data_IF_246136157552
#
_entry.id   IF_246136157552
#
_cell.length_a   1.000
_cell.length_b   1.000
_cell.length_c   1.000
_cell.angle_alpha   90.00
_cell.angle_beta   90.00
_cell.angle_gamma   90.00
#
_symmetry.space_group_name_H-M   'P 1'
#
loop_
_entity.id
_entity.type
_entity.pdbx_description
1 polymer ?
#
# COMPACT_ATOMS: atom_id res chain seq x y z
N UNK A 1 21.75 23.28 -14.45
CA UNK A 1 20.97 24.37 -14.37
C UNK A 1 21.19 25.33 -13.12
N UNK A 2 22.42 26.08 -12.11
CA UNK A 2 22.08 26.66 -10.88
C UNK A 2 20.60 27.80 -11.49
N UNK A 3 20.14 27.65 -10.91
CA UNK A 3 18.50 28.83 -10.69
C UNK A 3 18.66 29.16 -9.48
N UNK A 4 19.87 30.27 -9.56
CA UNK A 4 19.87 31.70 -8.86
C UNK A 4 18.15 31.59 -8.37
N UNK A 5 17.68 31.97 -7.70
CA UNK A 5 16.69 32.50 -7.60
C UNK A 5 16.47 34.46 -7.53
N UNK A 6 17.99 34.74 -7.53
CA UNK A 6 17.88 36.67 -7.56
C UNK A 6 17.10 37.14 -8.84
N UNK A 7 17.24 36.36 -9.63
CA UNK A 7 16.32 36.70 -11.06
C UNK A 7 15.08 36.32 -10.93
N UNK A 8 14.14 35.83 -9.56
CA UNK A 8 12.61 35.65 -9.63
C UNK A 8 11.89 37.22 -9.53
N UNK A 9 10.42 37.11 -9.91
CA UNK A 9 10.19 38.21 -9.37
C UNK A 9 9.57 38.04 -7.58
N UNK A 10 8.99 38.86 -6.88
CA UNK A 10 9.17 38.32 -5.33
C UNK A 10 7.82 37.29 -5.28
N UNK A 11 6.79 37.97 -6.37
CA UNK A 11 5.52 36.74 -6.09
C UNK A 11 6.13 35.38 -6.42
N UNK A 12 6.62 35.48 -7.28
CA UNK A 12 7.40 34.07 -7.63
C UNK A 12 8.44 33.10 -6.57
N UNK A 13 8.85 34.06 -6.11
CA UNK A 13 9.89 33.60 -4.66
C UNK A 13 8.71 32.99 -3.64
N UNK A 14 7.93 34.31 -3.34
CA UNK A 14 6.33 33.68 -2.12
C UNK A 14 6.04 31.98 -2.68
N UNK A 15 5.57 32.03 -3.88
CA UNK A 15 4.95 30.87 -4.50
C UNK A 15 6.07 29.68 -4.52
N UNK A 16 6.92 29.70 -4.50
CA UNK A 16 8.09 28.73 -4.30
C UNK A 16 8.49 28.56 -3.05
N UNK A 17 8.43 29.33 -1.93
CA UNK A 17 8.46 29.18 -0.30
C UNK A 17 7.49 28.35 0.03
N UNK A 18 6.13 29.46 -0.23
CA UNK A 18 5.18 28.10 -0.38
C UNK A 18 4.79 26.26 -0.17
N UNK A 19 5.36 26.21 -1.77
CA UNK A 19 5.11 24.73 -2.28
C UNK A 19 6.07 24.30 -1.53
N UNK A 20 7.34 24.43 -0.71
CA UNK A 20 8.57 24.39 -0.16
C UNK A 20 8.34 23.66 1.25
N UNK A 21 7.40 25.11 1.97
CA UNK A 21 6.81 24.79 3.40
C UNK A 21 5.53 23.65 3.11
N UNK A 22 4.92 23.50 2.00
CA UNK A 22 4.11 22.32 1.76
C UNK A 22 5.04 21.12 1.77
N UNK A 23 6.09 21.30 1.28
CA UNK A 23 6.93 20.00 0.90
C UNK A 23 6.83 18.83 2.40
N UNK A 24 6.40 17.50 2.30
CA UNK A 24 6.25 16.85 3.35
C UNK A 24 7.98 16.10 3.50
N UNK A 25 8.91 16.62 2.79
CA UNK A 25 10.41 16.20 3.00
C UNK A 25 11.21 17.55 3.82
N UNK A 26 10.27 18.61 3.84
CA UNK A 26 10.64 19.62 4.64
C UNK A 26 11.39 19.23 6.03
N UNK A 27 10.45 19.05 6.80
CA UNK A 27 10.98 18.81 8.52
C UNK A 27 12.23 18.06 8.20
N UNK A 28 11.91 16.64 7.41
CA UNK A 28 13.50 16.24 7.47
C UNK A 28 14.83 16.91 6.81
N UNK A 29 14.40 17.86 5.73
CA UNK A 29 15.88 18.40 4.81
C UNK A 29 16.03 19.42 5.77
N UNK A 30 15.19 20.34 6.82
CA UNK A 30 15.72 21.58 8.28
C UNK A 30 16.48 20.53 8.80
N UNK A 31 15.89 19.38 9.45
CA UNK A 31 16.50 18.48 10.17
C UNK A 31 18.07 18.10 10.17
N UNK A 32 17.97 17.00 8.76
CA UNK A 32 19.18 16.30 8.27
C UNK A 32 19.89 17.39 7.33
N UNK A 33 19.52 17.97 6.93
CA UNK A 33 20.03 18.74 5.19
C UNK A 33 20.28 20.04 5.04
N UNK A 34 20.45 20.72 6.43
CA UNK A 34 20.97 22.14 6.66
C UNK A 34 21.79 22.84 5.52
N UNK A 35 22.82 22.07 5.35
CA UNK A 35 23.84 22.42 4.42
C UNK A 35 23.52 22.29 2.88
N UNK A 36 22.74 21.38 2.86
CA UNK A 36 22.36 21.47 1.19
C UNK A 36 21.89 22.93 0.56
N UNK A 37 22.39 23.33 -0.48
CA UNK A 37 22.82 24.66 -1.39
C UNK A 37 21.84 24.45 -2.24
N UNK A 38 21.84 23.45 -2.88
CA UNK A 38 20.56 23.00 -4.59
C UNK A 38 20.51 21.39 -4.26
N UNK A 39 19.28 21.45 -5.21
CA UNK A 39 18.71 20.41 -5.40
C UNK A 39 19.69 18.94 -5.80
N UNK A 40 20.71 18.83 -5.84
CA UNK A 40 21.72 17.94 -6.18
C UNK A 40 22.39 17.28 -5.02
N UNK A 41 22.91 18.58 -4.25
CA UNK A 41 23.29 18.80 -2.50
C UNK A 41 22.47 17.87 -1.69
N UNK A 42 21.16 18.51 -1.79
CA UNK A 42 19.75 17.75 -1.14
C UNK A 42 19.77 16.78 -1.64
N UNK A 43 19.43 15.84 -2.70
CA UNK A 43 19.65 14.61 -3.35
C UNK A 43 20.99 13.39 -2.22
N UNK A 44 21.22 14.19 -2.51
CA UNK A 44 23.08 13.48 -1.45
C UNK A 44 22.60 13.25 -0.16
N UNK A 45 22.04 14.49 0.57
CA UNK A 45 22.09 14.31 1.72
C UNK A 45 20.65 13.40 2.10
N UNK A 46 19.62 13.43 1.50
CA UNK A 46 18.51 12.56 1.81
C UNK A 46 19.17 10.85 1.47
N UNK A 47 20.30 10.83 0.51
CA UNK A 47 20.37 9.14 0.49
C UNK A 47 21.72 9.00 1.49
N UNK A 48 21.80 9.85 2.04
CA UNK A 48 23.21 9.35 3.59
C UNK A 48 22.11 9.46 4.21
N UNK A 49 20.90 9.84 4.76
CA UNK A 49 19.74 9.79 6.06
C UNK A 49 18.92 8.95 5.61
N UNK A 50 18.91 8.12 4.63
CA UNK A 50 17.67 7.65 4.03
C UNK A 50 16.72 6.56 4.86
N UNK A 51 17.32 6.18 5.74
CA UNK A 51 17.00 5.68 7.18
C UNK A 51 16.67 6.68 8.38
N UNK A 52 17.38 7.54 8.82
CA UNK A 52 16.12 8.80 9.68
C UNK A 52 15.56 9.71 9.11
N UNK A 53 15.00 9.66 7.94
CA UNK A 53 13.86 10.60 6.88
C UNK A 53 13.07 9.76 7.91
N UNK A 54 11.80 10.91 7.57
CA UNK A 54 10.40 10.51 8.31
C UNK A 54 9.56 9.62 6.90
N UNK A 55 8.62 8.69 7.20
CA UNK A 55 7.63 8.19 6.46
C UNK A 55 7.02 8.77 5.01
N UNK A 56 6.21 10.02 6.12
CA UNK A 56 6.01 11.04 4.78
C UNK A 56 7.06 11.56 3.91
N UNK A 57 7.80 12.25 4.16
CA UNK A 57 8.89 12.17 3.21
C UNK A 57 9.30 11.00 2.15
N UNK A 58 9.59 9.95 2.23
CA UNK A 58 9.88 8.64 1.79
C UNK A 58 8.85 8.18 1.09
N UNK A 59 7.53 8.36 1.76
CA UNK A 59 6.37 8.17 1.03
C UNK A 59 6.53 9.66 -0.67
N UNK A 60 7.08 10.61 -0.35
CA UNK A 60 6.86 11.38 -1.02
C UNK A 60 7.90 11.58 -1.98
N UNK A 61 9.51 10.81 -1.71
CA UNK A 61 10.49 10.65 -2.61
C UNK A 61 9.92 9.16 -3.35
N UNK A 62 9.18 8.20 -2.83
CA UNK A 62 9.13 7.38 -3.79
C UNK A 62 8.27 7.24 -4.96
N UNK A 63 7.28 8.31 -5.13
CA UNK A 63 6.37 8.36 -6.06
C UNK A 63 7.20 9.42 -6.83
N UNK A 64 8.64 10.00 -6.48
CA UNK A 64 9.19 10.83 -7.64
C UNK A 64 10.30 9.47 -8.21
N UNK A 65 11.25 9.97 -9.11
CA UNK A 65 12.48 9.74 -9.63
C UNK A 65 13.50 9.08 -8.87
N UNK A 66 13.29 9.33 -7.73
CA UNK A 66 14.30 9.15 -6.58
C UNK A 66 14.65 7.06 -6.16
N UNK A 67 14.12 6.70 -6.00
CA UNK A 67 14.18 5.43 -6.25
C UNK A 67 14.76 4.83 -7.38
N UNK A 68 14.13 4.74 -8.56
CA UNK A 68 15.13 4.65 -9.97
C UNK A 68 16.77 5.30 -9.79
N UNK A 69 16.51 6.10 -9.10
CA UNK A 69 18.33 6.61 -9.09
C UNK A 69 19.15 5.86 -7.60
N UNK A 70 18.41 6.32 -6.67
CA UNK A 70 18.77 4.40 -5.69
C UNK A 70 19.68 3.68 -6.62
N UNK A 71 18.45 2.76 -6.88
CA UNK A 71 18.78 1.70 -7.36
C UNK A 71 19.66 1.09 -8.97
N UNK A 72 19.87 2.46 -9.40
CA UNK A 72 20.23 2.32 -10.34
C UNK A 72 21.30 1.42 -11.30
N UNK A 73 22.18 1.29 -10.20
CA UNK A 73 23.53 0.50 -10.13
C UNK A 73 23.30 -0.99 -9.80
N UNK A 74 22.62 -1.20 -8.92
CA UNK A 74 21.81 -2.53 -8.11
C UNK A 74 21.18 -3.19 -9.58
N UNK A 75 20.11 -2.39 -10.33
CA UNK A 75 19.35 -2.78 -11.58
C UNK A 75 20.32 -3.20 -12.70
N UNK A 76 21.20 -2.19 -12.88
CA UNK A 76 22.16 -2.86 -14.05
C UNK A 76 22.75 -3.88 -13.49
N UNK A 77 23.49 -3.95 -12.39
CA UNK A 77 24.21 -4.98 -12.25
C UNK A 77 23.47 -6.57 -11.68
N UNK A 78 22.20 -6.20 -11.14
CA UNK A 78 21.68 -7.65 -10.74
C UNK A 78 20.66 -7.75 -11.65
N UNK A 79 20.04 -6.98 -12.89
CA UNK A 79 18.85 -7.66 -13.58
C UNK A 79 18.88 -6.85 -14.93
N UNK A 80 20.49 -7.11 -15.46
CA UNK A 80 20.65 -6.64 -16.91
C UNK A 80 19.52 -7.33 -18.28
N UNK A 81 18.73 -8.43 -17.65
CA UNK A 81 17.71 -8.94 -18.58
C UNK A 81 16.33 -7.47 -18.46
N UNK A 82 15.87 -7.17 -17.45
CA UNK A 82 15.23 -6.43 -17.31
C UNK A 82 14.91 -5.28 -18.17
N UNK A 83 14.05 -5.05 -19.12
CA UNK A 83 13.62 -3.93 -20.24
C UNK A 83 12.79 -3.33 -19.53
N UNK A 84 11.88 -3.23 -18.85
CA UNK A 84 10.58 -2.30 -18.12
C UNK A 84 10.61 -1.91 -16.86
N UNK A 85 9.92 -1.24 -16.33
CA UNK A 85 9.94 -0.42 -14.82
C UNK A 85 9.97 -1.57 -14.12
N UNK A 86 8.69 -2.16 -14.43
CA UNK A 86 8.19 -3.37 -13.81
C UNK A 86 9.19 -4.31 -13.32
N UNK A 87 9.60 -4.78 -14.93
CA UNK A 87 10.46 -5.95 -14.82
C UNK A 87 11.82 -5.41 -13.57
N UNK A 88 12.56 -4.54 -13.92
CA UNK A 88 13.54 -4.31 -13.18
C UNK A 88 13.23 -4.29 -11.17
N UNK A 89 11.73 -3.67 -11.26
CA UNK A 89 11.56 -3.87 -9.68
C UNK A 89 11.32 -4.72 -9.43
N UNK A 90 10.80 -5.72 -10.30
CA UNK A 90 10.39 -7.01 -9.69
C UNK A 90 11.17 -7.91 -9.69
N UNK A 91 12.64 -7.70 -10.37
CA UNK A 91 13.77 -8.34 -10.44
C UNK A 91 14.82 -8.17 -9.31
N UNK A 92 14.71 -6.70 -8.64
CA UNK A 92 14.77 -5.70 -8.00
C UNK A 92 14.45 -6.79 -6.18
N UNK A 93 13.50 -6.76 -6.44
CA UNK A 93 12.56 -7.21 -5.07
C UNK A 93 13.09 -8.82 -4.79
N UNK A 94 13.42 -9.54 -6.01
CA UNK A 94 13.77 -11.35 -6.11
C UNK A 94 15.19 -10.72 -5.39
N UNK A 95 15.56 -9.79 -5.29
CA UNK A 95 17.09 -9.71 -4.61
C UNK A 95 17.51 -8.80 -3.46
N UNK A 96 16.61 -8.66 -2.92
CA UNK A 96 16.50 -6.98 -2.12
C UNK A 96 17.89 -7.54 -0.95
N UNK A 97 17.99 -8.93 -0.55
CA UNK A 97 19.30 -9.21 0.25
C UNK A 97 21.03 -9.16 -0.39
N UNK A 98 20.88 -8.54 -2.21
CA UNK A 98 22.48 -8.67 -2.80
C UNK A 98 21.74 -6.65 -3.39
N UNK A 99 21.21 -6.02 -2.73
CA UNK A 99 20.73 -4.84 -2.88
C UNK A 99 21.83 -3.91 -2.34
N UNK A 100 22.48 -3.18 -2.64
CA UNK A 100 23.26 -2.02 -1.84
C UNK A 100 21.91 -1.40 -0.71
N UNK A 101 22.87 -0.97 0.25
CA UNK A 101 22.12 -0.93 1.54
C UNK A 101 20.96 0.02 0.75
N UNK A 102 21.77 1.51 0.24
CA UNK A 102 20.94 2.28 -0.22
C UNK A 102 19.42 2.02 -0.50
N UNK A 103 19.57 1.37 -1.81
CA UNK A 103 18.34 0.81 -2.67
C UNK A 103 17.26 -0.58 -1.64
N UNK A 104 18.07 -1.11 -1.04
CA UNK A 104 18.00 -2.21 0.12
C UNK A 104 16.70 -1.19 0.68
N UNK A 105 17.02 -0.02 1.48
CA UNK A 105 16.10 0.94 2.16
C UNK A 105 14.84 0.84 1.84
N UNK A 106 14.78 1.76 0.33
CA UNK A 106 14.24 2.49 0.04
C UNK A 106 12.86 0.91 -0.48
N UNK A 107 13.25 -0.02 -0.92
CA UNK A 107 12.66 -1.47 -1.63
C UNK A 107 11.84 -1.75 -0.13
N UNK A 108 12.54 -2.26 0.62
CA UNK A 108 12.76 -3.38 2.14
C UNK A 108 11.12 -1.95 2.66
N UNK A 109 11.10 -0.75 3.03
CA UNK A 109 10.10 -0.12 3.41
C UNK A 109 8.44 -0.18 2.26
N UNK A 110 8.85 -0.27 1.40
CA UNK A 110 8.04 -0.37 -0.06
C UNK A 110 7.40 -1.87 -0.02
N UNK A 111 7.84 -2.49 0.20
CA UNK A 111 7.51 -4.33 0.30
C UNK A 111 7.01 -3.93 1.54
N UNK A 112 7.40 -3.45 2.72
CA UNK A 112 6.64 -3.82 4.31
C UNK A 112 5.02 -3.11 4.10
N UNK A 113 4.82 -1.91 3.57
CA UNK A 113 4.01 -0.75 3.35
C UNK A 113 2.84 -1.69 2.20
N UNK A 114 3.37 -2.08 1.02
CA UNK A 114 2.33 -2.63 0.05
C UNK A 114 3.24 -3.94 -0.74
N UNK A 115 3.08 -5.05 0.58
CA UNK A 115 3.93 -6.13 0.21
C UNK A 115 3.20 -7.11 -0.97
N UNK A 116 2.55 -6.89 -1.42
CA UNK A 116 1.59 -7.08 -2.69
C UNK A 116 1.64 -6.81 -4.38
N UNK A 117 1.87 -5.35 -3.82
CA UNK A 117 1.93 -4.65 -5.04
C UNK A 117 2.38 -4.98 -6.72
N UNK A 118 3.20 -5.52 -6.28
CA UNK A 118 4.13 -5.49 -7.73
C UNK A 118 4.04 -7.11 -7.90
N UNK A 119 3.48 -7.41 -7.08
CA UNK A 119 2.82 -9.02 -7.65
C UNK A 119 1.65 -9.08 -7.92
N UNK A 120 0.94 -7.70 -7.67
CA UNK A 120 -0.60 -7.60 -8.36
C UNK A 120 -0.81 -7.15 -9.43
N UNK A 121 0.17 -6.22 -9.75
CA UNK A 121 0.23 -5.53 -10.91
C UNK A 121 0.71 -6.37 -12.09
N UNK A 122 1.77 -7.46 -11.81
CA UNK A 122 2.18 -8.55 -13.05
C UNK A 122 1.49 -9.71 -13.08
N UNK A 123 1.10 -10.20 -11.61
CA UNK A 123 -0.04 -11.53 -11.92
C UNK A 123 -1.47 -11.66 -11.86
N UNK A 124 -1.75 -10.10 -11.32
CA UNK A 124 -3.55 -10.54 -10.58
C UNK A 124 -3.73 -8.75 -10.90
N UNK A 125 -3.49 -8.36 -12.21
CA UNK A 125 -4.03 -7.11 -13.06
C UNK A 125 -5.57 -7.24 -12.90
N UNK A 126 -6.02 -8.44 -12.86
CA UNK A 126 -7.64 -8.14 -13.64
C UNK A 126 -8.07 -9.11 -12.33
N UNK A 127 -7.77 -9.40 -10.67
CA UNK A 127 -7.82 -9.43 -10.00
C UNK A 127 -8.84 -8.54 -8.76
N UNK A 128 -9.16 -7.18 -9.56
CA UNK A 128 -9.69 -5.98 -8.91
C UNK A 128 -9.01 -5.80 -7.60
N UNK A 129 -9.97 -4.69 -7.37
CA UNK A 129 -9.98 -4.53 -5.82
C UNK A 129 -10.37 -4.75 -4.42
N UNK A 130 -11.19 -5.86 -4.58
CA UNK A 130 -11.42 -7.16 -3.73
C UNK A 130 -10.59 -7.86 -2.91
N UNK A 131 -10.05 -7.88 -1.82
CA UNK A 131 -9.35 -8.66 -0.92
C UNK A 131 -9.39 -10.69 -1.35
N UNK A 132 -10.60 -10.79 -2.12
CA UNK A 132 -10.67 -12.50 -1.64
C UNK A 132 -10.17 -12.66 -3.33
N UNK A 133 -10.84 -12.19 -4.18
CA UNK A 133 -9.97 -12.34 -5.89
C UNK A 133 -8.96 -11.96 -5.95
N UNK A 134 -7.96 -11.13 -5.09
CA UNK A 134 -7.01 -10.83 -5.06
C UNK A 134 -5.77 -12.11 -4.43
N UNK A 135 -6.51 -12.55 -3.32
CA UNK A 135 -5.96 -13.48 -2.74
C UNK A 135 -6.17 -14.91 -3.74
N UNK A 136 -7.00 -15.12 -4.13
CA UNK A 136 -7.54 -16.58 -5.16
C UNK A 136 -6.29 -16.17 -6.18
N UNK A 137 -6.22 -15.40 -6.95
CA UNK A 137 -5.02 -14.84 -7.55
C UNK A 137 -3.31 -14.96 -7.21
N UNK A 138 -3.23 -14.96 -6.64
CA UNK A 138 -2.02 -14.76 -5.56
C UNK A 138 -1.59 -16.04 -5.35
N UNK A 139 -2.54 -16.92 -4.78
CA UNK A 139 -2.50 -18.55 -5.09
C UNK A 139 -2.31 -19.39 -5.91
N UNK A 140 -2.63 -18.95 -7.21
CA UNK A 140 -2.65 -19.30 -8.29
C UNK A 140 -1.14 -19.03 -8.97
N UNK A 141 -0.57 -17.93 -8.55
CA UNK A 141 0.92 -17.40 -8.75
C UNK A 141 1.89 -17.66 -8.17
N UNK A 142 1.35 -18.59 -7.11
CA UNK A 142 2.02 -18.69 -5.60
C UNK A 142 3.77 -18.94 -5.97
N UNK A 143 4.07 -19.79 -6.99
CA UNK A 143 5.13 -19.68 -7.32
C UNK A 143 6.28 -18.24 -7.80
N UNK A 144 5.36 -17.53 -8.46
CA UNK A 144 6.03 -16.68 -9.13
C UNK A 144 6.34 -15.25 -8.29
N UNK A 145 5.01 -14.86 -7.21
CA UNK A 145 4.72 -14.10 -6.70
C UNK A 145 6.09 -13.87 -5.48
N UNK A 146 6.31 -12.75 -5.10
CA UNK A 146 7.84 -12.25 -3.82
C UNK A 146 7.33 -12.95 -2.61
N UNK A 147 8.23 -12.88 -2.07
CA UNK A 147 8.77 -13.75 -0.71
C UNK A 147 7.48 -13.14 0.34
N UNK A 148 7.38 -11.45 0.37
CA UNK A 148 6.76 -10.59 1.24
C UNK A 148 5.48 -10.37 0.78
N UNK A 149 4.74 -10.98 -0.66
CA UNK A 149 3.72 -10.99 -0.55
C UNK A 149 2.91 -12.19 -0.03
N UNK A 150 3.41 -13.38 -0.73
CA UNK A 150 3.48 -14.69 -0.11
C UNK A 150 2.89 -14.85 1.56
N UNK A 151 4.01 -13.96 2.49
CA UNK A 151 3.93 -13.92 3.61
C UNK A 151 2.43 -12.71 3.85
N UNK A 152 2.53 -11.80 3.17
CA UNK A 152 1.44 -11.29 3.85
C UNK A 152 -0.09 -11.68 3.18
N UNK A 153 -0.11 -12.55 2.17
CA UNK A 153 -1.70 -13.41 1.69
C UNK A 153 -1.63 -14.03 2.61
N UNK A 154 -0.64 -14.45 3.36
CA UNK A 154 -1.17 -16.02 4.31
C UNK A 154 -1.66 -15.40 5.67
N UNK A 155 -0.99 -13.87 5.87
CA UNK A 155 -1.29 -13.68 7.09
C UNK A 155 -3.18 -12.81 7.14
N UNK A 156 -3.04 -12.61 5.77
CA UNK A 156 -5.00 -12.10 5.53
C UNK A 156 -5.37 -13.28 5.00
N UNK A 157 -5.08 -14.06 4.81
CA UNK A 157 -5.80 -15.59 4.55
C UNK A 157 -5.78 -16.06 6.02
N UNK A 158 -5.34 -16.20 7.26
CA UNK A 158 -5.47 -16.75 8.28
C UNK A 158 -6.54 -15.72 9.41
N UNK A 159 -6.34 -14.29 8.75
CA UNK A 159 -7.62 -12.92 9.37
C UNK A 159 -8.71 -13.57 8.43
N UNK A 160 -9.15 -14.56 7.45
CA UNK A 160 -10.46 -14.64 6.98
C UNK A 160 -10.49 -16.18 7.27
N UNK A 161 -11.42 -16.63 8.30
CA UNK A 161 -11.65 -17.95 8.54
C UNK A 161 -12.01 -18.99 7.76
N UNK A 162 -13.05 -18.08 7.40
CA UNK A 162 -14.13 -18.75 6.13
C UNK A 162 -13.18 -18.86 4.60
N UNK A 163 -11.71 -18.43 4.78
CA UNK A 163 -11.22 -18.31 3.05
C UNK A 163 -10.62 -19.82 2.61
N UNK A 164 -10.18 -20.02 3.76
CA UNK A 164 -9.62 -22.47 3.36
C UNK A 164 -11.11 -23.08 2.70
N UNK A 165 -12.26 -22.57 3.65
CA UNK A 165 -13.50 -23.50 3.04
C UNK A 165 -13.93 -23.17 1.98
N UNK A 166 -13.95 -21.48 1.75
CA UNK A 166 -14.72 -21.07 0.45
C UNK A 166 -13.76 -21.84 -0.77
N UNK A 167 -12.51 -21.61 -0.84
CA UNK A 167 -11.86 -22.43 -1.53
C UNK A 167 -11.89 -23.76 -1.62
N UNK A 168 -12.10 -24.51 -0.85
CA UNK A 168 -12.00 -25.80 -1.05
C UNK A 168 -13.66 -26.25 -1.23
N UNK A 169 -14.63 -25.45 -0.70
CA UNK A 169 -16.35 -26.39 -0.78
C UNK A 169 -16.56 -25.25 -2.26
N UNK A 170 -16.36 -23.82 -2.53
CA UNK A 170 -17.29 -23.42 -3.26
C UNK A 170 -16.07 -22.81 -4.41
N UNK A 171 -15.40 -23.93 -5.54
CA UNK A 171 -14.48 -24.00 -6.25
C UNK A 171 -15.19 -22.93 -7.68
N UNK A 172 -16.17 -22.92 -7.80
CA UNK A 172 -16.66 -21.82 -9.12
C UNK A 172 -18.07 -21.16 -8.43
N UNK A 173 -18.02 -20.94 -7.60
CA UNK A 173 -18.62 -19.79 -6.46
C UNK A 173 -18.01 -18.27 -7.06
N UNK A 174 -18.50 -17.66 -7.30
CA UNK A 174 -18.64 -16.21 -7.23
C UNK A 174 -18.28 -15.16 -5.77
N UNK A 175 -17.09 -14.12 -5.82
CA UNK A 175 -17.37 -13.74 -4.46
C UNK A 175 -18.33 -13.47 -4.07
N UNK A 176 -19.72 -12.84 -4.66
CA UNK A 176 -21.35 -12.24 -4.73
C UNK A 176 -21.64 -13.51 -4.12
N UNK A 177 -21.70 -14.65 -4.54
CA UNK A 177 -22.19 -16.17 -4.26
C UNK A 177 -21.50 -16.56 -2.85
N UNK A 178 -20.40 -16.18 -2.53
CA UNK A 178 -19.31 -16.22 -1.54
C UNK A 178 -20.31 -17.16 -0.13
N UNK A 179 -20.81 -15.94 0.02
CA UNK A 179 -21.47 -16.08 1.51
C UNK A 179 -22.63 -17.28 1.00
N UNK A 180 -23.70 -17.53 0.34
CA UNK A 180 -24.32 -18.18 0.19
C UNK A 180 -24.26 -19.75 0.05
N UNK A 181 -22.87 -19.94 -0.62
CA UNK A 181 -22.44 -21.12 -1.21
C UNK A 181 -21.84 -21.70 0.11
N UNK A 182 -21.18 -20.80 0.97
CA UNK A 182 -20.48 -21.54 2.28
C UNK A 182 -21.57 -21.98 3.53
N UNK A 183 -22.75 -21.24 3.76
CA UNK A 183 -23.93 -21.42 4.25
C UNK A 183 -24.73 -22.91 3.95
N UNK A 184 -24.52 -23.52 2.77
CA UNK A 184 -25.24 -24.44 2.10
C UNK A 184 -24.15 -25.59 2.75
N UNK A 185 -22.47 -25.33 2.81
CA UNK A 185 -21.65 -26.01 3.16
C UNK A 185 -21.64 -26.75 4.91
N UNK A 186 -22.63 -26.04 5.54
CA UNK A 186 -22.46 -25.92 7.22
C UNK A 186 -21.66 -26.30 7.87
N UNK A 187 -21.55 -28.28 7.45
CA UNK A 187 -21.12 -29.33 8.39
C UNK A 187 -20.05 -29.42 7.98
N UNK A 188 -19.32 -29.12 6.26
CA UNK A 188 -18.40 -29.53 5.68
C UNK A 188 -17.31 -28.04 6.69
N UNK A 189 -17.61 -27.15 6.86
CA UNK A 189 -16.95 -25.67 6.95
C UNK A 189 -16.03 -26.12 7.77
N UNK A 190 -14.76 -25.41 8.35
CA UNK A 190 -14.34 -25.34 9.09
C UNK A 190 -14.59 -25.28 11.06
N UNK A 191 -14.04 -25.36 11.73
CA UNK A 191 -14.85 -24.87 13.17
C UNK A 191 -14.26 -23.17 13.46
N UNK A 192 -13.43 -22.66 12.86
CA UNK A 192 -13.11 -21.10 12.59
C UNK A 192 -13.99 -20.83 11.92
N UNK A 193 -14.38 -20.97 10.46
CA UNK A 193 -15.35 -20.65 9.93
C UNK A 193 -16.77 -20.50 10.49
N UNK A 194 -17.43 -21.23 10.87
CA UNK A 194 -18.34 -21.78 11.74
C UNK A 194 -18.47 -20.32 12.76
N UNK A 195 -17.48 -20.64 13.45
CA UNK A 195 -17.91 -19.62 14.41
C UNK A 195 -17.56 -18.02 14.20
N UNK A 196 -16.80 -17.99 13.04
CA UNK A 196 -16.90 -16.58 12.38
C UNK A 196 -17.95 -15.98 11.93
N UNK A 197 -18.63 -16.96 10.99
CA UNK A 197 -20.49 -16.93 10.60
C UNK A 197 -21.51 -16.74 11.87
N UNK A 198 -21.11 -17.38 12.94
CA UNK A 198 -21.79 -17.71 14.27
C UNK A 198 -22.02 -15.82 14.66
N UNK A 199 -20.26 -15.39 14.81
CA UNK A 199 -20.12 -14.24 15.18
C UNK A 199 -20.60 -13.09 14.70
N UNK A 200 -20.74 -13.39 13.26
CA UNK A 200 -21.23 -12.10 12.35
C UNK A 200 -23.00 -11.86 12.48
N UNK A 201 -23.34 -13.23 12.69
CA UNK A 201 -25.34 -13.07 12.76
C UNK A 201 -25.34 -12.32 14.09
N UNK A 202 -24.59 -12.63 15.63
CA UNK A 202 -25.03 -11.75 16.78
C UNK A 202 -24.66 -10.67 16.77
N UNK A 203 -23.60 -10.17 15.77
CA UNK A 203 -23.03 -8.84 15.72
C UNK A 203 -24.60 -7.61 14.88
N UNK A 204 -25.12 -8.50 14.15
CA UNK A 204 -26.36 -8.13 13.14
C UNK A 204 -27.59 -8.24 14.32
N UNK A 205 -28.07 -8.66 14.58
CA UNK A 205 -28.99 -9.00 15.74
C UNK A 205 -29.14 -7.95 17.12
N UNK A 206 -27.64 -7.48 17.19
CA UNK A 206 -28.28 -6.24 18.57
C UNK A 206 -28.12 -5.10 17.87
N UNK A 207 -28.23 -4.54 16.92
CA UNK A 207 -29.09 -3.29 16.35
C UNK A 207 -29.55 -2.98 15.81
N UNK A 208 -30.69 -3.13 17.17
CA UNK A 208 -32.89 -2.94 16.70
C UNK A 208 -33.25 -2.67 18.14
N UNK A 209 -33.26 -1.21 18.53
CA UNK A 209 -33.81 -0.88 19.42
C UNK A 209 -33.33 0.85 19.95
N UNK A 210 -34.32 1.60 19.50
CA UNK A 210 -34.16 3.21 20.13
C UNK A 210 -34.53 4.11 18.98
N UNK A 211 -35.53 3.96 18.32
CA UNK A 211 -36.42 5.23 17.24
C UNK A 211 -37.78 5.18 17.77
N UNK A 212 -37.97 6.10 19.07
CA UNK A 212 -39.25 6.45 19.23
C UNK A 212 -39.27 7.77 20.57
N UNK A 213 -39.01 8.34 19.79
CA UNK A 213 -39.04 9.91 20.18
C UNK A 213 -40.24 10.79 19.74
N UNK A 214 -41.10 10.76 19.91
CA UNK A 214 -42.18 11.80 19.23
C UNK A 214 -41.48 13.39 19.68
N UNK A 215 -41.08 14.04 18.42
CA UNK A 215 -41.12 15.55 18.86
C UNK A 215 -42.33 15.77 18.60
N UNK A 216 -43.34 16.35 19.54
CA UNK A 216 -44.47 17.70 18.94
C UNK A 216 -43.99 19.15 18.74
N UNK A 217 -44.65 19.16 17.03
CA UNK A 217 -44.46 20.24 16.57
C UNK A 217 -44.64 21.48 17.58
N UNK A 218 -44.54 22.71 17.46
CA UNK A 218 -45.12 23.70 18.25
C UNK A 218 -45.95 24.63 17.31
N UNK A 219 -47.11 24.57 17.66
CA UNK A 219 -47.86 25.66 16.40
C UNK A 219 -47.17 27.18 16.50
N UNK A 220 -47.16 27.62 15.26
CA UNK A 220 -47.09 28.88 14.82
C UNK A 220 -48.51 29.94 14.77
N UNK A 221 -48.57 31.11 15.49
CA UNK A 221 -49.63 31.85 15.40
C UNK A 221 -49.83 32.32 14.16
N UNK A 222 -51.27 32.84 14.02
CA UNK A 222 -51.74 33.76 12.82
C UNK A 222 -51.28 35.24 12.44
N UNK A 223 -51.05 35.12 11.18
CA UNK A 223 -50.78 37.02 11.22
C UNK A 223 -52.47 37.12 10.74
#
# INVERSE_FOLDING_TARGET
MKRNSDGLSPACQEELRAQWQANPCQPDAAMFCKGAKDPESLQRCWIEHLDEISSPCLNFLRETNFPKKLCRDDAKKLCPAAQGRGEKQECLLKKLSALSPKCRTILSRYTEEHPCRVDKEFYCKDAGDNALGLLRCLDRNRDKVTPACLEHAKNLSDQQPCLRDFKKLCKDASIDEAKSCLQEHGDALSPACRQSLIQKKKARGGKGRGRGGKRKRPDRPPK
#
